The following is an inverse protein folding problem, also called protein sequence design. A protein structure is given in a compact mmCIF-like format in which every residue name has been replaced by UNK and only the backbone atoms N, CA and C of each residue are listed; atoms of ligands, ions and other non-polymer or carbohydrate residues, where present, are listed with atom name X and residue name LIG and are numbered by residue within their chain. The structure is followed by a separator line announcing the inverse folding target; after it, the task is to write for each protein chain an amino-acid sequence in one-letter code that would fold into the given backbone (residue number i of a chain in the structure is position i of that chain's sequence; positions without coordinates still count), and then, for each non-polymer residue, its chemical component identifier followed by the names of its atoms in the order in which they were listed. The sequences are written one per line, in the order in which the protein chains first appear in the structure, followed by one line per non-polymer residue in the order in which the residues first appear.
data_IF_912655295804
#
_entry.id   IF_912655295804
#
_cell.length_a   1.000
_cell.length_b   1.000
_cell.length_c   1.000
_cell.angle_alpha   90.00
_cell.angle_beta   90.00
_cell.angle_gamma   90.00
#
_symmetry.space_group_name_H-M   'P 1'
#
loop_
_entity.id
_entity.type
_entity.pdbx_description
1 polymer ?
#
# COMPACT_ATOMS: atom_id res chain seq x y z
N UNK A 1 20.03 49.56 2.41
CA UNK A 1 18.95 48.32 2.44
C UNK A 1 18.09 48.46 1.43
N UNK A 2 17.87 47.30 0.91
CA UNK A 2 17.09 47.59 -0.49
C UNK A 2 16.13 45.96 0.15
N UNK A 3 15.11 46.56 -0.03
CA UNK A 3 13.52 45.45 0.40
C UNK A 3 13.57 44.42 -0.80
N UNK A 4 13.50 43.33 -0.14
CA UNK A 4 12.71 42.57 -1.12
C UNK A 4 11.46 42.20 -1.60
N UNK A 5 11.04 42.64 -2.53
CA UNK A 5 9.64 42.49 -2.89
C UNK A 5 9.30 40.91 -3.52
N UNK A 6 8.56 40.11 -2.68
CA UNK A 6 7.81 39.11 -3.26
C UNK A 6 6.31 38.83 -2.29
N UNK A 7 5.83 39.20 -2.97
CA UNK A 7 4.28 38.64 -2.57
C UNK A 7 4.46 37.29 -2.75
N UNK A 8 3.64 36.31 -2.14
CA UNK A 8 3.55 35.13 -2.32
C UNK A 8 2.81 34.65 -3.39
N UNK A 9 3.08 34.27 -4.70
CA UNK A 9 2.14 33.79 -5.39
C UNK A 9 1.19 32.64 -5.00
N UNK A 10 -0.14 32.72 -4.08
CA UNK A 10 -0.71 31.59 -4.05
C UNK A 10 -0.51 30.53 -4.79
N UNK A 11 -0.07 29.30 -4.65
CA UNK A 11 -0.13 27.91 -5.65
C UNK A 11 -1.71 27.82 -5.65
N UNK A 12 -1.94 28.24 -6.39
CA UNK A 12 -3.31 27.52 -7.36
C UNK A 12 -2.83 26.38 -8.09
N UNK A 13 -3.44 25.12 -8.52
CA UNK A 13 -3.47 24.22 -8.98
C UNK A 13 -3.13 24.75 -10.93
N UNK A 14 -1.65 24.33 -10.78
CA UNK A 14 -1.09 24.75 -12.76
C UNK A 14 -2.08 23.89 -13.47
N UNK A 15 -2.63 24.85 -14.32
CA UNK A 15 -3.33 24.36 -15.61
C UNK A 15 -2.43 23.63 -16.55
N UNK A 16 -2.64 22.56 -16.95
CA UNK A 16 -2.31 21.44 -18.11
C UNK A 16 -1.42 22.78 -19.08
N UNK A 17 -2.16 23.97 -19.48
CA UNK A 17 -1.46 24.88 -20.53
C UNK A 17 -0.48 25.31 -19.99
N UNK A 18 -0.23 25.99 -18.53
CA UNK A 18 0.46 25.90 -17.91
C UNK A 18 1.82 25.55 -17.72
N UNK A 19 1.60 24.33 -17.47
CA UNK A 19 2.95 23.01 -17.27
C UNK A 19 3.74 22.47 -19.05
N UNK A 20 2.49 22.06 -19.86
CA UNK A 20 2.78 21.22 -20.93
C UNK A 20 2.78 22.63 -22.35
N UNK A 21 2.15 24.02 -22.07
CA UNK A 21 2.63 25.10 -22.82
C UNK A 21 1.69 25.60 -24.02
N UNK A 22 0.87 24.37 -23.86
CA UNK A 22 -0.45 24.27 -24.81
C UNK A 22 -0.54 22.93 -25.77
N UNK A 23 0.91 22.15 -25.73
CA UNK A 23 0.73 20.81 -26.40
C UNK A 23 0.15 19.77 -24.94
N UNK A 24 -1.05 19.62 -25.27
CA UNK A 24 -1.09 18.10 -24.44
C UNK A 24 -0.62 16.84 -24.22
N UNK A 25 0.17 16.41 -25.53
CA UNK A 25 0.86 15.23 -25.71
C UNK A 25 2.50 16.18 -25.26
N UNK A 26 2.89 17.18 -25.49
CA UNK A 26 4.38 17.47 -25.60
C UNK A 26 4.69 17.94 -23.96
N UNK A 27 4.19 17.44 -23.20
CA UNK A 27 4.52 17.67 -21.31
C UNK A 27 6.00 16.82 -21.46
N UNK A 28 6.93 16.65 -22.16
CA UNK A 28 7.74 15.99 -21.56
C UNK A 28 8.80 16.84 -20.58
N UNK A 29 9.08 18.21 -21.10
CA UNK A 29 10.19 19.00 -20.38
C UNK A 29 9.59 18.94 -19.33
N UNK A 30 8.20 19.32 -18.86
CA UNK A 30 7.99 19.56 -17.70
C UNK A 30 7.63 18.16 -16.54
N UNK A 31 7.31 17.35 -17.40
CA UNK A 31 7.38 15.94 -16.30
C UNK A 31 9.00 15.74 -15.90
N UNK A 32 9.93 16.25 -16.77
CA UNK A 32 11.16 15.97 -15.92
C UNK A 32 11.21 16.68 -14.83
N UNK A 33 11.05 18.18 -15.32
CA UNK A 33 10.96 19.03 -14.13
C UNK A 33 10.52 18.97 -12.92
N UNK A 34 9.59 18.31 -12.73
CA UNK A 34 8.52 17.76 -11.46
C UNK A 34 8.92 16.56 -11.08
N UNK A 35 9.52 16.05 -11.55
CA UNK A 35 10.37 14.27 -11.53
C UNK A 35 11.32 14.83 -10.62
N UNK A 36 11.88 15.80 -11.19
CA UNK A 36 13.33 16.11 -10.41
C UNK A 36 12.90 17.02 -8.97
N UNK A 37 12.07 17.71 -9.46
CA UNK A 37 11.83 18.57 -7.98
C UNK A 37 11.06 17.53 -7.14
N UNK A 38 10.42 16.65 -7.33
CA UNK A 38 9.78 16.00 -6.42
C UNK A 38 11.38 14.89 -5.56
N UNK A 39 11.99 14.34 -6.39
CA UNK A 39 13.93 13.94 -6.07
C UNK A 39 14.17 14.43 -4.79
N UNK A 40 13.93 15.69 -5.56
CA UNK A 40 15.20 17.27 -4.33
C UNK A 40 13.96 17.34 -3.27
N UNK A 41 13.17 17.42 -3.53
CA UNK A 41 12.27 17.38 -2.54
C UNK A 41 12.70 16.73 -1.10
N UNK A 42 12.65 15.27 -1.61
CA UNK A 42 12.66 14.12 -1.15
C UNK A 42 14.50 14.08 -0.32
N UNK A 43 15.09 14.33 -1.14
CA UNK A 43 16.51 14.58 -0.58
C UNK A 43 16.84 15.74 0.48
N UNK A 44 16.22 16.63 0.22
CA UNK A 44 16.37 18.21 1.65
C UNK A 44 15.23 17.79 2.79
N UNK A 45 14.51 16.61 2.60
CA UNK A 45 14.12 15.79 3.78
C UNK A 45 14.34 15.68 4.32
N UNK A 46 15.16 13.97 3.66
CA UNK A 46 15.81 13.33 4.34
C UNK A 46 16.78 13.60 5.49
N UNK A 47 16.75 12.67 6.44
CA UNK A 47 17.62 13.45 7.55
C UNK A 47 19.27 12.29 7.68
N UNK A 48 20.14 12.78 6.73
CA UNK A 48 21.08 11.87 6.51
C UNK A 48 22.03 12.04 8.06
N UNK A 49 21.49 12.46 8.72
CA UNK A 49 22.73 12.63 10.27
C UNK A 49 22.44 11.73 10.71
N UNK A 50 23.62 11.15 11.64
CA UNK A 50 23.56 9.95 12.72
C UNK A 50 22.28 9.60 13.41
N UNK A 51 21.59 10.84 13.79
CA UNK A 51 20.39 10.42 14.20
C UNK A 51 19.22 10.38 13.74
N UNK A 52 19.23 10.09 12.42
CA UNK A 52 18.00 9.67 11.96
C UNK A 52 17.17 9.91 11.75
N UNK A 53 16.70 11.18 12.04
CA UNK A 53 15.36 11.36 12.81
C UNK A 53 14.02 11.50 11.53
N UNK A 54 14.19 12.10 10.36
CA UNK A 54 12.65 11.30 9.36
C UNK A 54 13.66 10.86 8.02
N UNK A 55 12.76 9.92 7.24
CA UNK A 55 13.12 9.68 6.06
C UNK A 55 12.34 9.94 5.14
N UNK A 56 12.59 10.46 4.14
CA UNK A 56 12.07 10.68 2.70
C UNK A 56 11.92 9.64 2.01
N UNK A 57 11.43 8.88 1.48
CA UNK A 57 11.14 8.25 0.39
C UNK A 57 10.96 9.00 -1.08
N UNK A 58 11.79 8.65 -1.87
CA UNK A 58 11.65 8.97 -3.84
C UNK A 58 10.42 8.04 -3.79
N UNK A 59 9.61 8.55 -4.37
CA UNK A 59 7.92 8.09 -4.95
C UNK A 59 6.76 8.75 -5.91
N UNK A 60 6.44 7.85 -6.29
CA UNK A 60 4.97 8.48 -7.07
C UNK A 60 3.55 7.62 -7.21
N UNK A 61 2.53 7.99 -6.74
CA UNK A 61 1.56 7.17 -7.35
C UNK A 61 1.17 7.05 -8.67
N UNK A 62 1.31 5.76 -9.47
CA UNK A 62 0.71 5.19 -10.60
C UNK A 62 -1.20 5.33 -10.31
N UNK A 63 -1.15 6.42 -11.03
CA UNK A 63 -2.74 6.55 -10.87
C UNK A 63 -3.65 5.54 -12.04
N UNK A 64 -4.38 4.70 -12.10
CA UNK A 64 -4.97 4.29 -13.53
C UNK A 64 -6.52 4.26 -13.08
N UNK A 65 -6.99 4.64 -14.17
CA UNK A 65 -8.88 5.06 -13.97
C UNK A 65 -9.59 4.24 -14.98
N UNK A 66 -9.21 3.17 -15.00
CA UNK A 66 -9.85 1.95 -16.38
C UNK A 66 -11.22 1.37 -15.81
N UNK A 67 -12.14 2.02 -16.62
CA UNK A 67 -13.47 1.52 -16.20
C UNK A 67 -13.88 1.58 -15.16
N UNK A 68 -13.46 3.18 -15.03
CA UNK A 68 -14.11 4.01 -13.73
C UNK A 68 -13.74 3.26 -12.38
N UNK A 69 -12.56 3.18 -12.28
CA UNK A 69 -12.05 1.60 -10.96
C UNK A 69 -10.92 2.59 -10.89
N UNK A 70 -10.59 2.39 -9.29
CA UNK A 70 -9.23 2.37 -8.92
C UNK A 70 -8.60 1.90 -8.71
N UNK A 71 -7.59 1.61 -10.02
CA UNK A 71 -6.94 0.97 -9.94
C UNK A 71 -4.83 1.61 -10.43
N UNK A 72 -5.12 1.68 -8.44
CA UNK A 72 -3.67 2.59 -8.29
C UNK A 72 -2.66 1.92 -7.69
N UNK A 73 -1.23 2.26 -7.89
CA UNK A 73 -0.39 2.36 -6.83
C UNK A 73 0.49 3.17 -6.34
N UNK A 74 1.56 3.00 -5.10
CA UNK A 74 2.31 4.16 -4.86
C UNK A 74 3.64 3.15 -5.45
N UNK A 75 4.15 3.90 -6.15
CA UNK A 75 5.48 3.44 -6.78
C UNK A 75 7.04 3.93 -5.75
N UNK A 76 7.50 2.97 -4.81
CA UNK A 76 8.52 3.49 -4.10
C UNK A 76 9.65 3.07 -4.29
N UNK A 77 10.61 4.00 -4.30
CA UNK A 77 12.43 3.31 -4.18
C UNK A 77 12.82 3.39 -3.16
N UNK A 78 14.14 2.30 -3.48
CA UNK A 78 14.83 2.17 -2.45
C UNK A 78 16.36 3.40 -2.04
N UNK A 79 16.32 4.15 -2.80
CA UNK A 79 17.61 5.36 -2.71
C UNK A 79 16.91 6.14 -3.79
N UNK A 80 17.78 7.33 -3.83
CA UNK A 80 17.51 8.51 -4.99
C UNK A 80 18.28 7.72 -6.70
N UNK A 81 18.48 6.75 -6.42
CA UNK A 81 19.15 6.14 -7.89
C UNK A 81 17.45 5.87 -8.18
N UNK A 82 17.02 6.71 -9.42
CA UNK A 82 16.31 5.93 -9.87
C UNK A 82 16.00 6.40 -11.42
N UNK A 83 15.22 5.61 -12.28
CA UNK A 83 14.95 6.12 -13.81
C UNK A 83 14.69 7.40 -13.64
N UNK A 84 15.09 8.39 -15.06
CA UNK A 84 14.87 9.92 -15.67
C UNK A 84 13.93 10.39 -15.46
N UNK A 85 12.59 9.26 -15.91
CA UNK A 85 11.45 9.78 -15.70
C UNK A 85 10.51 7.85 -15.31
N UNK A 86 9.35 8.96 -14.46
CA UNK A 86 8.28 8.09 -13.98
C UNK A 86 7.41 6.94 -14.69
N UNK A 87 7.18 6.01 -14.37
CA UNK A 87 6.49 5.15 -15.52
C UNK A 87 4.82 5.89 -15.19
N UNK A 88 4.52 6.50 -16.36
CA UNK A 88 2.92 7.07 -16.20
C UNK A 88 1.73 5.66 -16.42
N UNK A 89 0.90 5.95 -16.32
CA UNK A 89 -0.45 4.95 -16.54
C UNK A 89 -0.70 5.14 -17.74
N UNK A 90 -0.51 6.13 -18.27
CA UNK A 90 -0.80 6.59 -20.14
C UNK A 90 -0.10 6.07 -20.71
N UNK A 91 1.32 5.94 -20.35
CA UNK A 91 2.46 4.91 -21.53
C UNK A 91 2.13 3.62 -21.23
N UNK A 92 1.96 3.25 -19.80
CA UNK A 92 1.56 1.67 -19.32
C UNK A 92 0.60 1.79 -18.67
N UNK A 93 -0.87 1.08 -19.05
CA UNK A 93 -1.93 1.39 -18.67
C UNK A 93 -1.90 -0.39 -18.24
N UNK A 94 -1.10 -1.18 -17.84
CA UNK A 94 -1.55 -2.98 -17.19
C UNK A 94 -0.56 -2.64 -16.16
N UNK A 95 -0.89 -3.28 -14.99
CA UNK A 95 -0.02 -3.39 -13.91
C UNK A 95 1.21 -4.57 -14.79
N UNK A 96 1.35 -5.44 -15.48
CA UNK A 96 2.29 -5.89 -15.95
C UNK A 96 3.68 -5.33 -16.36
N UNK A 97 2.77 -4.09 -17.66
CA UNK A 97 3.42 -3.03 -18.37
C UNK A 97 4.57 -2.72 -17.07
N UNK A 98 3.72 -1.83 -16.39
CA UNK A 98 4.74 -0.96 -14.81
C UNK A 98 5.61 -2.13 -14.62
N UNK A 99 5.52 -3.40 -14.09
CA UNK A 99 6.16 -3.97 -13.00
C UNK A 99 7.22 -4.49 -14.04
N UNK A 100 6.54 -4.68 -15.43
CA UNK A 100 8.11 -5.31 -16.36
C UNK A 100 8.92 -4.26 -16.51
N UNK A 101 8.78 -3.08 -16.69
CA UNK A 101 9.65 -1.38 -17.12
C UNK A 101 10.31 -1.10 -15.76
N UNK A 102 9.97 -1.28 -14.48
CA UNK A 102 10.25 -0.84 -13.46
C UNK A 102 11.30 -1.82 -13.14
N UNK A 103 11.27 -3.46 -13.73
CA UNK A 103 12.26 -4.19 -13.64
C UNK A 103 13.31 -3.99 -14.44
N UNK A 104 13.12 -3.38 -15.89
CA UNK A 104 13.83 -3.25 -16.95
C UNK A 104 14.70 -1.72 -16.82
N UNK A 105 14.07 -0.98 -15.88
CA UNK A 105 14.85 0.51 -16.31
C UNK A 105 15.14 0.96 -14.85
N UNK A 106 14.68 0.02 -13.88
CA UNK A 106 15.23 0.17 -12.65
C UNK A 106 15.77 -0.90 -11.76
N UNK A 107 15.35 -2.08 -11.95
CA UNK A 107 16.09 -2.94 -11.02
C UNK A 107 17.48 -3.77 -12.15
N UNK A 108 17.18 -3.79 -12.91
CA UNK A 108 18.03 -4.38 -13.76
C UNK A 108 18.93 -3.77 -14.78
N UNK A 109 18.66 -2.50 -14.51
CA UNK A 109 19.04 -1.12 -15.21
C UNK A 109 20.92 -0.79 -15.10
N UNK A 110 21.32 -1.51 -13.74
CA UNK A 110 22.84 -1.14 -13.64
C UNK A 110 22.66 -0.22 -12.56
N UNK A 111 21.98 0.80 -12.57
CA UNK A 111 21.56 2.48 -11.97
C UNK A 111 21.80 2.36 -10.27
N UNK A 112 21.84 0.92 -10.00
CA UNK A 112 21.62 0.88 -8.49
C UNK A 112 20.04 1.05 -8.07
N UNK A 113 19.29 1.00 -8.56
CA UNK A 113 17.90 1.17 -8.63
C UNK A 113 17.06 0.02 -7.82
N UNK A 114 16.92 -0.26 -6.64
CA UNK A 114 15.26 -0.82 -6.46
C UNK A 114 14.35 0.53 -6.47
N UNK A 115 12.90 -0.68 -6.65
CA UNK A 115 11.63 -0.32 -6.54
C UNK A 115 10.59 -1.28 -6.62
N UNK A 116 9.47 -0.86 -5.32
CA UNK A 116 8.33 -1.60 -5.05
C UNK A 116 6.68 -0.94 -5.41
N UNK A 117 6.28 -1.63 -5.52
CA UNK A 117 4.88 -1.16 -5.83
C UNK A 117 3.64 -1.77 -4.25
N UNK A 118 2.79 -0.53 -4.35
CA UNK A 118 2.06 -0.91 -3.08
C UNK A 118 0.01 -0.49 -3.72
N UNK A 119 -0.76 -1.43 -4.14
CA UNK A 119 -1.96 -1.44 -4.52
C UNK A 119 -2.52 -0.89 -3.38
N UNK A 120 -3.86 0.32 -4.00
CA UNK A 120 -3.78 0.89 -2.55
C UNK A 120 -5.60 1.25 -3.17
N UNK A 121 -6.65 1.14 -2.24
CA UNK A 121 -7.46 1.70 -2.44
C UNK A 121 -8.53 0.44 -2.75
N UNK A 122 -7.97 -0.78 -3.02
CA UNK A 122 -8.58 -2.00 -3.33
C UNK A 122 -10.24 -2.34 -3.62
N UNK A 123 -11.28 -1.94 -2.50
CA UNK A 123 -12.06 -1.84 -1.95
C UNK A 123 -13.10 -1.03 -3.56
N UNK A 124 -12.53 0.14 -4.21
CA UNK A 124 -13.09 0.58 -5.15
C UNK A 124 -12.26 -0.07 -6.54
N UNK A 125 -11.69 -0.98 -6.68
CA UNK A 125 -10.97 -1.65 -7.81
C UNK A 125 -11.85 -2.59 -8.63
N UNK A 126 -13.23 -2.36 -8.55
CA UNK A 126 -13.71 -3.48 -9.31
C UNK A 126 -13.35 -4.97 -9.80
N UNK A 127 -12.67 -5.55 -8.22
CA UNK A 127 -11.98 -6.59 -8.56
C UNK A 127 -10.58 -6.53 -9.51
N UNK A 128 -9.96 -5.49 -9.82
CA UNK A 128 -9.10 -5.36 -10.79
C UNK A 128 -7.58 -5.53 -10.41
N UNK A 129 -7.64 -5.17 -9.23
CA UNK A 129 -6.43 -4.89 -8.08
C UNK A 129 -5.85 -6.17 -8.57
N UNK A 130 -6.96 -7.00 -7.48
CA UNK A 130 -6.45 -8.83 -7.14
C UNK A 130 -6.62 -9.22 -8.65
N UNK A 131 -7.07 -9.17 -9.37
CA UNK A 131 -7.19 -10.48 -11.30
C UNK A 131 -6.03 -10.90 -11.10
N UNK A 132 -6.28 -11.95 -11.27
CA UNK A 132 -5.12 -13.30 -11.82
C UNK A 132 -4.76 -13.12 -12.99
N UNK A 133 -4.32 -11.95 -13.58
CA UNK A 133 -3.69 -11.94 -14.81
C UNK A 133 -2.46 -12.54 -14.97
N UNK A 134 -1.40 -12.68 -16.13
CA UNK A 134 0.07 -12.96 -16.67
C UNK A 134 0.43 -12.58 -17.78
N UNK A 135 -0.31 -11.57 -18.16
CA UNK A 135 0.26 -10.51 -19.07
C UNK A 135 0.64 -10.91 -20.47
N UNK A 136 -0.79 -12.15 -20.91
CA UNK A 136 -0.81 -12.89 -21.98
C UNK A 136 0.12 -14.48 -21.85
N UNK A 137 0.56 -14.68 -20.38
CA UNK A 137 1.61 -15.79 -20.80
C UNK A 137 0.76 -17.20 -20.93
N UNK A 138 1.76 -17.30 -22.07
CA UNK A 138 0.94 -18.80 -22.83
C UNK A 138 0.75 -20.05 -22.19
N UNK A 139 1.57 -20.57 -20.49
CA UNK A 139 1.53 -21.64 -20.26
C UNK A 139 1.99 -21.11 -18.25
N UNK A 140 1.97 -22.47 -17.84
CA UNK A 140 1.79 -22.76 -16.47
C UNK A 140 3.56 -21.75 -15.99
N UNK A 141 4.55 -22.02 -16.36
CA UNK A 141 5.82 -22.07 -16.42
C UNK A 141 6.42 -20.04 -16.55
N UNK A 142 5.77 -19.84 -17.64
CA UNK A 142 5.58 -18.16 -17.78
C UNK A 142 4.43 -17.92 -16.71
N UNK A 143 3.41 -18.12 -16.66
CA UNK A 143 2.79 -17.59 -15.56
C UNK A 143 2.76 -17.86 -14.19
N UNK A 144 3.91 -18.86 -13.60
CA UNK A 144 4.64 -18.69 -12.73
C UNK A 144 6.00 -17.49 -12.71
N UNK A 145 6.51 -17.50 -14.06
CA UNK A 145 7.21 -16.47 -13.80
C UNK A 145 6.46 -14.86 -13.68
N UNK A 146 5.66 -15.12 -14.23
CA UNK A 146 4.53 -13.56 -13.87
C UNK A 146 4.19 -13.51 -12.74
N UNK A 147 3.64 -14.14 -12.00
CA UNK A 147 3.14 -13.96 -10.72
C UNK A 147 4.60 -14.07 -9.76
N UNK A 148 5.78 -14.54 -9.84
CA UNK A 148 7.24 -14.10 -9.27
C UNK A 148 7.55 -12.58 -9.41
N UNK A 149 7.36 -12.10 -10.67
CA UNK A 149 7.57 -10.83 -10.58
C UNK A 149 6.24 -9.70 -9.93
N UNK A 150 5.36 -10.41 -10.14
CA UNK A 150 4.08 -9.81 -9.58
C UNK A 150 4.58 -9.91 -8.18
N UNK A 151 5.00 -10.65 -7.13
CA UNK A 151 5.55 -11.42 -5.80
C UNK A 151 6.42 -10.20 -5.11
N UNK A 152 7.57 -10.19 -6.42
CA UNK A 152 8.28 -9.22 -5.75
C UNK A 152 8.26 -7.61 -6.13
N UNK A 153 7.21 -7.42 -7.61
CA UNK A 153 6.84 -5.80 -7.24
C UNK A 153 5.86 -5.01 -6.46
N UNK A 154 5.04 -6.50 -6.13
CA UNK A 154 3.83 -5.70 -5.24
C UNK A 154 4.01 -6.58 -3.69
N UNK A 155 4.75 -6.55 -3.22
CA UNK A 155 5.33 -7.49 -0.94
C UNK A 155 4.00 -6.32 -0.41
N UNK A 156 3.26 -5.71 -0.75
CA UNK A 156 3.05 -5.20 0.04
C UNK A 156 1.15 -4.56 -0.81
N UNK A 157 0.01 -4.53 0.75
CA UNK A 157 -0.95 -4.17 -0.19
C UNK A 157 -1.75 -3.15 0.97
N UNK A 158 -2.25 -2.27 0.86
CA UNK A 158 -3.25 -1.34 1.67
C UNK A 158 -4.29 -1.91 2.11
N UNK A 159 -4.63 -2.31 3.28
CA UNK A 159 -5.73 -2.64 3.81
C UNK A 159 -6.82 -1.69 4.59
N UNK A 160 -6.31 -0.76 4.59
CA UNK A 160 -7.28 0.71 5.35
C UNK A 160 -6.61 2.38 4.49
N UNK A 161 -7.41 2.65 4.77
CA UNK A 161 -7.47 4.52 3.81
C UNK A 161 -8.67 5.34 4.20
N UNK A 162 -8.47 6.58 3.49
CA UNK A 162 -9.35 7.56 4.24
C UNK A 162 -11.28 6.78 3.28
N UNK A 163 -11.05 6.08 1.85
CA UNK A 163 -12.39 5.22 1.53
C UNK A 163 -11.96 3.90 2.23
N UNK A 164 -12.00 3.65 3.48
CA UNK A 164 -12.54 2.56 4.25
C UNK A 164 -11.91 1.53 4.01
N UNK A 165 -11.97 0.47 4.95
CA UNK A 165 -11.44 -0.94 4.96
C UNK A 165 -11.45 -1.76 3.69
N UNK A 166 -10.33 -2.43 3.23
CA UNK A 166 -10.07 -3.12 2.00
C UNK A 166 -9.23 -4.20 2.51
N UNK A 167 -9.39 -4.74 3.81
CA UNK A 167 -9.27 -6.09 4.35
C UNK A 167 -9.89 -7.40 3.55
N UNK A 168 -11.40 -7.24 4.37
CA UNK A 168 -12.44 -8.17 3.84
C UNK A 168 -13.86 -7.84 4.16
N UNK A 169 -14.76 -8.44 3.86
CA UNK A 169 -16.18 -8.03 3.82
C UNK A 169 -17.32 -9.55 4.13
N UNK A 170 -18.16 -9.10 4.97
CA UNK A 170 -19.22 -10.27 5.49
C UNK A 170 -20.34 -10.23 4.35
N UNK A 171 -20.32 -11.43 4.51
CA UNK A 171 -22.00 -11.39 3.14
C UNK A 171 -21.18 -11.77 1.70
N UNK A 172 -20.37 -11.96 1.66
CA UNK A 172 -19.97 -12.03 0.24
C UNK A 172 -19.98 -13.58 -0.37
N UNK A 173 -20.30 -13.78 -1.33
CA UNK A 173 -20.17 -15.27 -2.01
C UNK A 173 -18.93 -16.39 -1.56
N UNK A 174 -19.22 -17.29 -0.85
CA UNK A 174 -18.05 -18.42 -0.83
C UNK A 174 -17.51 -17.43 1.06
N UNK A 175 -18.11 -16.71 1.45
CA UNK A 175 -17.86 -16.02 2.79
C UNK A 175 -18.73 -17.13 3.97
N UNK A 176 -18.16 -17.92 4.50
CA UNK A 176 -19.25 -18.89 6.08
C UNK A 176 -19.12 -18.24 7.00
N UNK A 177 -19.88 -18.10 7.57
CA UNK A 177 -20.48 -17.42 8.93
C UNK A 177 -20.40 -15.80 8.99
N UNK A 178 -19.86 -15.32 10.04
CA UNK A 178 -19.73 -13.59 10.21
C UNK A 178 -18.15 -13.35 10.98
N UNK A 179 -17.93 -12.70 10.61
CA UNK A 179 -16.39 -12.21 11.24
C UNK A 179 -16.98 -10.64 11.73
N UNK A 180 -16.85 -10.50 12.59
CA UNK A 180 -17.57 -9.16 13.38
C UNK A 180 -16.62 -8.14 13.09
N UNK A 181 -14.82 -8.59 12.76
CA UNK A 181 -14.52 -7.45 12.17
C UNK A 181 -14.39 -7.07 10.34
N UNK A 182 -14.97 -8.09 10.10
CA UNK A 182 -15.11 -7.39 8.56
C UNK A 182 -16.26 -6.73 8.35
N UNK A 183 -16.87 -6.29 8.97
CA UNK A 183 -17.87 -5.14 8.93
C UNK A 183 -17.23 -3.65 9.64
N UNK A 184 -16.21 -3.45 10.04
CA UNK A 184 -15.71 -2.45 10.37
C UNK A 184 -15.28 -1.32 9.40
N UNK A 185 -15.59 0.07 9.25
CA UNK A 185 -15.52 1.16 8.59
C UNK A 185 -15.38 1.14 6.34
N UNK A 186 -16.37 0.27 6.62
CA UNK A 186 -16.52 0.14 5.01
C UNK A 186 -17.04 1.04 4.41
N UNK A 187 -16.30 1.54 3.29
CA UNK A 187 -16.61 2.43 2.45
C UNK A 187 -18.26 2.82 1.66
N UNK A 188 -18.89 3.17 2.22
CA UNK A 188 -20.54 3.67 1.84
C UNK A 188 -20.27 4.13 0.00
N UNK A 189 -20.35 3.29 -0.94
CA UNK A 189 -20.70 3.87 -2.07
C UNK A 189 -21.86 4.89 -2.34
N UNK A 190 -22.45 4.92 -1.79
CA UNK A 190 -23.79 5.81 -2.07
C UNK A 190 -23.40 7.23 -1.74
N UNK A 191 -21.83 7.37 -0.78
CA UNK A 191 -21.40 9.07 -0.67
C UNK A 191 -21.35 9.19 -2.25
N UNK A 192 -20.84 8.26 -3.47
CA UNK A 192 -20.53 8.39 -4.76
C UNK A 192 -21.97 8.59 -5.54
N UNK A 193 -23.15 7.87 -5.31
CA UNK A 193 -24.17 7.92 -6.00
C UNK A 193 -25.54 8.13 -4.91
N UNK A 194 -25.81 9.08 -4.19
CA UNK A 194 -26.79 8.74 -3.61
C UNK A 194 -28.19 8.78 -3.92
N UNK A 195 -29.08 7.66 -3.10
CA UNK A 195 -29.89 7.39 -3.23
C UNK A 195 -30.05 5.56 -4.27
N UNK A 196 -29.20 5.00 -4.28
CA UNK A 196 -28.69 3.67 -5.58
C UNK A 196 -28.83 2.69 -4.34
N UNK A 197 -29.08 1.39 -4.48
CA UNK A 197 -29.26 0.09 -3.80
C UNK A 197 -27.56 -0.28 -3.81
N UNK A 198 -27.42 -0.83 -2.38
CA UNK A 198 -25.91 -1.21 -2.51
C UNK A 198 -25.53 -2.39 -3.92
N UNK A 199 -24.38 -2.21 -4.20
CA UNK A 199 -23.97 -2.90 -5.63
C UNK A 199 -24.00 -4.31 -5.11
N UNK A 200 -24.70 -5.19 -6.07
CA UNK A 200 -24.26 -6.47 -6.31
C UNK A 200 -22.84 -7.16 -6.15
N UNK A 201 -23.41 -8.47 -5.35
CA UNK A 201 -21.66 -9.20 -5.34
C UNK A 201 -21.51 -9.92 -6.63
N UNK A 202 -20.92 -9.73 -7.00
CA UNK A 202 -20.35 -10.30 -8.43
C UNK A 202 -19.03 -11.57 -8.27
N UNK A 203 -18.81 -12.25 -7.51
CA UNK A 203 -17.82 -12.92 -6.55
C UNK A 203 -16.46 -13.38 -6.80
N UNK A 204 -15.78 -13.70 -8.19
CA UNK A 204 -14.88 -12.92 -8.78
C UNK A 204 -14.42 -12.66 -9.82
N UNK A 205 -15.82 -12.16 -10.21
CA UNK A 205 -16.23 -11.54 -11.47
C UNK A 205 -15.57 -9.68 -10.98
N UNK A 206 -15.23 -9.03 -12.42
CA UNK A 206 -14.68 -7.87 -12.69
C UNK A 206 -15.85 -6.90 -12.95
N UNK A 207 -16.18 -5.55 -12.26
CA UNK A 207 -17.10 -4.76 -12.43
C UNK A 207 -16.49 -3.78 -13.30
N UNK A 208 -17.23 -2.67 -13.07
CA UNK A 208 -16.87 -0.74 -14.12
C UNK A 208 -17.82 0.52 -12.85
N UNK A 209 -17.44 0.82 -12.60
CA UNK A 209 -17.90 1.93 -12.46
C UNK A 209 -18.00 2.58 -11.00
N UNK A 210 -16.78 1.71 -10.12
CA UNK A 210 -16.57 2.10 -8.41
C UNK A 210 -16.86 3.47 -8.22
N UNK A 211 -15.63 4.39 -9.30
CA UNK A 211 -15.82 5.73 -9.52
C UNK A 211 -17.24 6.64 -9.32
N UNK A 212 -18.28 5.71 -9.90
CA UNK A 212 -19.20 6.82 -10.05
C UNK A 212 -20.65 5.81 -9.07
N UNK A 213 -20.42 5.44 -8.14
CA UNK A 213 -20.70 3.99 -7.14
C UNK A 213 -21.66 3.44 -7.70
N UNK A 214 -21.35 2.86 -9.01
CA UNK A 214 -21.86 1.75 -9.40
C UNK A 214 -21.04 0.77 -9.78
N UNK A 215 -21.60 -0.66 -10.44
CA UNK A 215 -20.26 -1.80 -10.68
C UNK A 215 -21.55 -2.94 -9.72
N UNK A 216 -19.92 -3.93 -9.28
CA UNK A 216 -20.31 -4.61 -8.30
C UNK A 216 -19.04 -5.09 -7.66
N UNK A 217 -19.31 -5.45 -6.20
CA UNK A 217 -18.13 -6.21 -5.44
C UNK A 217 -17.84 -7.00 -5.76
N UNK A 218 -16.18 -7.25 -5.77
CA UNK A 218 -15.83 -8.50 -6.67
C UNK A 218 -15.48 -8.87 -5.09
N UNK A 219 -14.78 -10.28 -4.88
CA UNK A 219 -13.75 -10.61 -3.78
C UNK A 219 -12.87 -10.11 -4.11
N UNK A 220 -12.25 -10.02 -5.40
CA UNK A 220 -10.91 -9.19 -5.24
C UNK A 220 -10.83 -7.71 -5.52
N UNK A 221 -11.65 -7.34 -4.44
CA UNK A 221 -11.40 -6.05 -3.86
C UNK A 221 -11.14 -5.73 -2.65
N UNK A 222 -11.20 -7.12 -2.09
CA UNK A 222 -10.69 -7.48 -0.55
C UNK A 222 -9.46 -7.68 -0.37
N UNK A 223 -8.11 -7.74 0.28
CA UNK A 223 -6.63 -7.77 0.29
C UNK A 223 -7.30 -9.87 1.03
N UNK A 224 -7.55 -10.25 2.00
CA UNK A 224 -8.14 -11.35 2.63
C UNK A 224 -8.47 -12.35 1.66
N UNK A 225 -9.14 -12.24 0.37
CA UNK A 225 -9.96 -12.84 -0.60
C UNK A 225 -8.58 -12.96 -1.23
N UNK A 226 -7.88 -11.91 -1.95
CA UNK A 226 -6.40 -12.36 -2.89
C UNK A 226 -5.34 -13.30 -2.15
N UNK A 227 -5.80 -13.35 -0.89
CA UNK A 227 -4.87 -14.35 -0.09
C UNK A 227 -5.24 -15.63 0.13
N UNK A 228 -6.18 -15.58 -0.41
CA UNK A 228 -6.97 -17.33 -0.70
C UNK A 228 -6.89 -17.48 -2.14
N UNK A 229 -7.07 -16.40 -2.98
CA UNK A 229 -6.87 -16.35 -4.59
C UNK A 229 -4.99 -16.82 -5.07
N UNK A 230 -4.42 -16.42 -3.80
CA UNK A 230 -2.77 -16.81 -3.97
C UNK A 230 -2.39 -18.16 -3.49
N UNK A 231 -2.93 -18.70 -1.95
CA UNK A 231 -2.62 -19.78 -1.52
C UNK A 231 -3.15 -21.21 -2.74
N UNK A 232 -4.38 -20.84 -3.90
CA UNK A 232 -4.38 -21.14 -4.74
C UNK A 232 -3.73 -21.04 -6.28
N UNK A 233 -3.66 -20.29 -6.33
CA UNK A 233 -1.65 -20.25 -7.34
C UNK A 233 -1.13 -20.59 -6.92
N UNK A 234 -0.38 -20.82 -5.57
CA UNK A 234 0.74 -21.35 -4.86
C UNK A 234 0.44 -23.02 -5.35
N UNK A 235 -0.60 -23.72 -5.49
CA UNK A 235 -0.89 -25.42 -5.75
C UNK A 235 -0.53 -25.49 -6.89
N UNK A 236 -1.40 -24.05 -7.90
CA UNK A 236 -1.58 -24.74 -9.15
C UNK A 236 0.01 -24.22 -10.27
N UNK A 237 1.09 -22.94 -9.87
CA UNK A 237 1.90 -22.62 -10.23
C UNK A 237 2.96 -22.70 -9.19
N UNK A 238 3.28 -23.14 -7.94
CA UNK A 238 3.93 -23.20 -7.39
C UNK A 238 4.48 -21.97 -7.02
N UNK A 239 3.85 -21.26 -7.29
CA UNK A 239 4.25 -19.67 -6.83
C UNK A 239 3.19 -18.65 -6.53
N UNK A 240 2.88 -17.95 -4.92
CA UNK A 240 2.08 -17.00 -4.53
C UNK A 240 2.23 -15.77 -4.93
N UNK A 241 1.27 -15.19 -6.23
CA UNK A 241 1.47 -13.78 -6.98
C UNK A 241 1.16 -13.21 -5.67
N UNK A 242 0.38 -13.19 -4.76
CA UNK A 242 -0.53 -12.54 -3.84
C UNK A 242 0.35 -12.49 -2.42
N UNK A 243 1.53 -12.89 -2.29
CA UNK A 243 2.22 -12.93 -0.84
C UNK A 243 2.54 -11.50 -0.24
N UNK A 244 1.30 -11.05 0.10
CA UNK A 244 1.59 -9.40 0.28
C UNK A 244 2.02 -9.05 2.11
N UNK A 245 2.33 -8.65 2.52
CA UNK A 245 2.30 -7.62 4.07
C UNK A 245 1.23 -6.78 3.86
N UNK A 246 0.63 -6.35 5.16
CA UNK A 246 -0.58 -5.37 5.42
C UNK A 246 0.30 -3.92 5.54
N UNK A 247 -0.24 -2.80 4.88
CA UNK A 247 0.03 -1.46 5.40
C UNK A 247 -1.75 -0.81 5.62
N UNK A 248 -1.16 0.83 5.94
CA UNK A 248 -2.32 1.34 5.92
C UNK A 248 -2.16 3.12 5.44
N UNK A 249 -2.91 3.71 5.00
CA UNK A 249 -2.19 5.14 4.80
C UNK A 249 -3.50 6.15 4.80
N UNK A 250 -2.82 7.76 4.91
CA UNK A 250 -4.09 8.38 5.08
C UNK A 250 -4.94 8.89 3.31
N UNK A 251 -4.22 8.98 2.55
CA UNK A 251 -4.34 9.28 1.04
C UNK A 251 -4.88 11.42 1.34
N UNK A 252 -4.20 11.34 2.22
CA UNK A 252 -4.20 12.79 2.42
C UNK A 252 -3.55 13.73 0.85
N UNK A 253 -4.18 14.89 0.93
CA UNK A 253 -3.41 15.75 -0.35
C UNK A 253 -3.32 17.01 -0.10
N UNK A 254 -3.20 17.21 1.18
CA UNK A 254 -2.61 18.48 1.71
C UNK A 254 -0.85 18.68 2.27
N UNK A 255 -0.26 17.33 2.61
CA UNK A 255 1.19 17.33 2.71
C UNK A 255 1.15 17.12 4.37
N UNK A 256 0.34 16.75 4.99
CA UNK A 256 0.46 16.51 6.21
C UNK A 256 0.47 15.14 6.73
N UNK A 257 1.77 14.45 7.11
CA UNK A 257 1.72 12.78 7.03
C UNK A 257 1.19 12.24 8.18
N UNK A 258 0.39 11.81 7.79
CA UNK A 258 -0.22 10.76 9.48
C UNK A 258 -0.95 11.68 10.06
N UNK A 259 -1.94 12.42 9.36
CA UNK A 259 -3.14 12.99 9.95
C UNK A 259 -4.40 12.17 10.07
N UNK A 260 -4.42 11.56 10.81
CA UNK A 260 -5.15 10.23 11.14
C UNK A 260 -5.83 10.68 12.38
N UNK A 261 -6.04 11.74 12.93
CA UNK A 261 -6.85 12.47 13.94
C UNK A 261 -8.37 12.80 13.68
N UNK A 262 -9.39 11.75 14.38
CA UNK A 262 -10.63 11.99 14.17
C UNK A 262 -11.47 13.66 14.56
N UNK A 263 -10.13 13.71 15.68
CA UNK A 263 -11.14 14.99 16.45
C UNK A 263 -10.61 16.35 16.14
N UNK A 264 -9.58 16.39 14.93
CA UNK A 264 -9.12 17.14 14.00
C UNK A 264 -9.04 16.90 12.58
N UNK A 265 -9.66 15.71 12.03
CA UNK A 265 -9.60 15.93 10.61
C UNK A 265 -10.71 16.83 9.90
N UNK A 266 -9.82 17.36 9.08
CA UNK A 266 -10.35 18.57 8.50
C UNK A 266 -10.63 18.18 6.89
N UNK A 267 -10.69 16.55 6.62
CA UNK A 267 -10.86 16.77 5.16
C UNK A 267 -9.36 16.16 4.55
N UNK A 268 -9.70 15.49 3.11
CA UNK A 268 -8.55 14.44 2.65
C UNK A 268 -7.73 16.09 2.04
N UNK A 269 -7.73 17.05 2.04
CA UNK A 269 -7.36 18.35 1.36
C UNK A 269 -7.22 19.36 2.19
N UNK A 270 -6.53 19.43 3.71
CA UNK A 270 -6.75 20.13 4.71
C UNK A 270 -7.95 21.44 5.13
N UNK A 271 -9.35 21.03 3.75
CA UNK A 271 -10.67 21.77 3.89
C UNK A 271 -11.78 21.11 4.28
N UNK A 272 -12.49 21.56 5.14
CA UNK A 272 -13.79 21.01 5.48
C UNK A 272 -14.86 20.84 4.46
N UNK A 273 -14.38 21.11 3.13
CA UNK A 273 -15.59 20.59 1.92
C UNK A 273 -15.81 19.74 1.69
N UNK A 274 -17.44 18.89 2.27
CA UNK A 274 -17.78 18.01 1.71
C UNK A 274 -17.06 16.75 1.91
N UNK A 275 -16.22 16.13 2.47
CA UNK A 275 -15.64 15.22 2.71
C UNK A 275 -16.69 14.08 3.60
N UNK A 276 -18.52 14.03 3.41
CA UNK A 276 -19.08 12.90 4.13
C UNK A 276 -18.80 11.59 3.32
N UNK A 277 -18.38 10.70 4.58
CA UNK A 277 -18.41 9.55 4.12
C UNK A 277 -16.98 8.74 4.09
N UNK A 278 -15.84 10.27 4.49
CA UNK A 278 -14.43 9.74 4.66
C UNK A 278 -14.35 9.47 6.00
N UNK A 279 -13.13 8.63 6.92
CA UNK A 279 -12.54 9.01 7.81
C UNK A 279 -11.19 9.15 7.42
N UNK A 280 -10.43 9.23 8.83
CA UNK A 280 -8.81 9.73 8.29
C UNK A 280 -7.70 9.08 7.80
N UNK A 281 -8.53 7.88 7.37
CA UNK A 281 -7.10 6.90 7.03
C UNK A 281 -6.45 6.63 8.31
N UNK A 282 -5.37 5.91 7.43
CA UNK A 282 -4.56 4.61 8.95
C UNK A 282 -3.53 5.35 8.24
N UNK A 283 -2.51 4.93 9.34
CA UNK A 283 -0.84 5.11 8.90
C UNK A 283 -0.15 3.25 8.89
N UNK A 284 0.81 3.28 8.28
CA UNK A 284 2.20 2.22 7.77
C UNK A 284 3.05 2.29 9.06
N UNK A 285 2.78 1.17 9.62
CA UNK A 285 4.08 0.84 10.19
C UNK A 285 5.36 -0.30 9.64
N UNK A 286 6.15 -0.12 9.61
CA UNK A 286 7.25 -0.34 9.23
C UNK A 286 8.38 -0.61 10.40
N UNK A 287 8.52 -2.39 10.65
CA UNK A 287 9.97 -2.73 11.27
C UNK A 287 11.09 -2.41 10.52
N UNK A 288 12.16 -1.90 11.34
CA UNK A 288 13.34 -1.84 10.28
C UNK A 288 14.71 -1.32 11.49
N UNK A 289 15.74 -2.06 11.22
CA UNK A 289 16.97 -1.56 12.03
C UNK A 289 17.32 -0.50 12.11
N UNK A 290 17.06 0.57 11.15
CA UNK A 290 17.44 2.04 11.38
C UNK A 290 16.69 2.81 10.58
N UNK A 291 15.95 3.72 10.74
CA UNK A 291 15.41 5.14 10.34
C UNK A 291 15.73 5.90 8.85
N UNK A 292 16.46 4.89 8.23
CA UNK A 292 17.13 4.97 7.27
C UNK A 292 16.30 4.67 5.98
N UNK A 293 16.30 5.52 4.92
CA UNK A 293 15.55 4.74 3.47
C UNK A 293 15.74 3.31 2.98
N UNK A 294 17.16 2.76 3.05
CA UNK A 294 17.42 1.38 2.70
C UNK A 294 17.06 0.43 3.72
N UNK A 295 16.94 0.89 5.12
CA UNK A 295 15.96 -0.65 6.04
C UNK A 295 15.25 -0.08 6.01
N UNK A 296 14.37 0.66 5.64
CA UNK A 296 12.81 1.32 5.33
C UNK A 296 12.06 0.53 4.37
N UNK A 297 13.00 0.34 3.15
CA UNK A 297 12.81 -0.15 1.57
C UNK A 297 12.83 -1.64 1.97
N UNK A 298 13.63 -2.39 2.71
CA UNK A 298 14.40 -3.43 2.56
C UNK A 298 13.10 -4.38 4.30
N UNK A 299 12.77 -3.53 5.20
CA UNK A 299 11.27 -3.26 5.54
C UNK A 299 10.30 -3.81 5.37
N UNK A 300 9.73 -2.43 4.34
CA UNK A 300 8.66 -2.71 3.12
C UNK A 300 8.72 -4.12 2.42
N UNK A 301 9.94 -4.22 1.96
CA UNK A 301 10.28 -5.62 0.81
C UNK A 301 10.14 -6.96 1.43
N UNK A 302 10.63 -7.21 2.86
CA UNK A 302 10.35 -8.59 3.43
C UNK A 302 8.81 -8.26 4.23
N UNK A 303 7.95 -7.42 4.48
CA UNK A 303 6.73 -7.17 4.27
C UNK A 303 6.92 -7.71 6.37
N UNK A 304 7.36 -6.72 6.84
CA UNK A 304 7.40 -6.62 8.37
C UNK A 304 7.02 -5.45 8.55
N UNK A 305 5.90 -4.99 8.10
CA UNK A 305 4.71 -4.04 8.07
C UNK A 305 3.33 -4.50 8.68
N UNK A 306 2.91 -3.59 9.66
CA UNK A 306 1.49 -3.52 9.42
C UNK A 306 0.73 -1.94 9.63
N UNK A 307 -0.82 -2.51 9.06
CA UNK A 307 -1.48 -0.83 8.42
C UNK A 307 -2.39 -1.01 9.99
N UNK A 308 -2.34 0.43 10.19
CA UNK A 308 -3.68 0.81 11.76
C UNK A 308 -4.37 1.67 11.35
N UNK A 309 -5.85 1.56 11.60
CA UNK A 309 -6.81 3.02 11.58
C UNK A 309 -6.66 4.05 12.29
N UNK A 310 -5.18 4.16 12.10
CA UNK A 310 -5.27 5.36 13.42
C UNK A 310 -4.08 5.12 14.37
N UNK A 311 -4.58 4.55 15.42
CA UNK A 311 -3.82 4.59 16.47
C UNK A 311 -2.48 3.93 16.36
N UNK A 312 -0.88 4.47 17.03
CA UNK A 312 -0.18 4.29 16.89
C UNK A 312 0.84 3.27 17.49
N UNK A 313 -0.10 2.06 17.45
CA UNK A 313 0.01 0.83 18.09
C UNK A 313 1.62 0.36 17.92
N UNK A 314 1.71 -0.78 18.78
CA UNK A 314 3.28 -1.34 18.02
C UNK A 314 3.15 -2.70 18.60
N UNK A 315 2.71 -3.52 17.08
CA UNK A 315 2.68 -5.14 17.21
C UNK A 315 3.68 -5.80 16.46
N UNK A 316 4.29 -7.06 17.19
CA UNK A 316 5.37 -8.00 17.03
C UNK A 316 4.39 -9.21 17.19
N UNK A 317 4.99 -10.29 16.00
CA UNK A 317 4.28 -11.30 16.09
C UNK A 317 5.55 -11.78 15.19
N UNK A 318 5.78 -13.72 16.43
CA UNK A 318 6.51 -14.51 15.81
C UNK A 318 5.89 -15.99 15.57
N UNK A 319 6.33 -16.78 14.56
CA UNK A 319 5.57 -17.96 14.59
C UNK A 319 6.91 -18.99 14.82
N UNK A 320 6.96 -20.05 15.21
CA UNK A 320 7.89 -21.25 14.98
C UNK A 320 7.03 -22.51 15.11
N UNK A 321 7.80 -23.65 14.88
CA UNK A 321 7.51 -24.74 14.53
C UNK A 321 7.77 -25.54 16.46
N UNK A 322 8.65 -25.06 17.01
CA UNK A 322 9.42 -25.32 18.82
C UNK A 322 8.17 -24.58 19.38
N UNK A 323 7.58 -24.91 20.24
CA UNK A 323 7.09 -24.13 21.79
C UNK A 323 8.31 -22.90 21.65
N UNK A 324 7.18 -21.59 22.14
CA UNK A 324 7.88 -20.93 22.46
C UNK A 324 8.17 -20.86 24.10
N UNK A 325 9.36 -20.39 24.95
CA UNK A 325 9.74 -20.40 26.24
C UNK A 325 8.73 -19.45 26.62
N UNK A 326 8.36 -20.13 27.97
CA UNK A 326 7.22 -19.65 28.63
C UNK A 326 7.59 -18.42 29.16
N UNK A 327 8.18 -17.68 29.34
CA UNK A 327 8.71 -16.48 30.11
C UNK A 327 8.57 -15.67 28.92
N UNK A 328 8.50 -15.40 27.54
CA UNK A 328 9.06 -14.91 26.68
C UNK A 328 7.89 -13.36 26.69
N UNK A 329 6.51 -14.05 26.91
CA UNK A 329 5.74 -13.04 26.89
C UNK A 329 6.05 -12.09 27.91
N UNK A 330 6.53 -12.22 29.20
CA UNK A 330 7.04 -11.26 30.52
C UNK A 330 9.16 -10.39 30.12
N UNK A 331 9.45 -11.38 29.38
CA UNK A 331 10.87 -10.87 28.72
C UNK A 331 10.84 -9.20 27.90
N UNK A 332 11.20 -8.45 28.60
CA UNK A 332 11.36 -7.05 28.16
C UNK A 332 12.18 -6.93 26.85
N UNK A 333 12.68 -7.91 26.56
CA UNK A 333 13.55 -8.21 24.84
C UNK A 333 12.83 -9.07 24.21
N UNK A 334 11.24 -9.07 24.32
CA UNK A 334 10.78 -10.08 23.36
C UNK A 334 11.23 -10.12 22.18
N UNK A 335 11.08 -8.52 21.22
CA UNK A 335 11.31 -8.79 20.02
C UNK A 335 13.23 -9.50 19.57
N UNK A 336 14.10 -9.46 20.57
CA UNK A 336 15.22 -9.99 20.55
C UNK A 336 14.97 -11.23 20.32
N UNK A 337 14.81 -11.66 21.03
CA UNK A 337 14.78 -13.11 21.31
C UNK A 337 13.58 -13.95 20.50
N UNK A 338 12.67 -12.95 19.69
CA UNK A 338 11.89 -13.62 18.61
C UNK A 338 12.55 -13.96 17.52
N UNK A 339 13.01 -12.84 17.08
CA UNK A 339 14.34 -12.78 16.12
C UNK A 339 14.36 -14.24 16.03
N UNK A 340 15.23 -15.17 17.24
CA UNK A 340 16.11 -15.74 17.76
C UNK A 340 15.53 -17.14 17.30
N UNK A 341 14.60 -17.22 17.89
CA UNK A 341 13.70 -18.52 18.16
C UNK A 341 12.57 -19.08 17.33
N UNK A 342 12.26 -17.54 16.38
CA UNK A 342 11.03 -17.71 15.74
C UNK A 342 11.20 -16.95 14.18
N UNK A 343 9.92 -16.89 13.71
CA UNK A 343 10.21 -16.25 12.35
C UNK A 343 9.29 -14.66 12.22
N UNK A 344 9.51 -13.61 12.15
CA UNK A 344 8.90 -12.57 12.24
C UNK A 344 7.54 -12.57 11.36
N UNK A 345 6.45 -11.68 11.83
CA UNK A 345 5.68 -11.18 10.56
C UNK A 345 6.09 -10.85 9.26
N UNK A 346 5.15 -11.13 8.33
CA UNK A 346 5.64 -11.23 6.73
C UNK A 346 6.89 -12.18 5.96
N UNK A 347 7.53 -12.66 7.02
CA UNK A 347 8.21 -14.16 6.73
C UNK A 347 7.61 -15.05 6.60
N UNK A 348 7.80 -16.21 5.79
CA UNK A 348 7.65 -17.37 5.78
C UNK A 348 8.17 -18.29 6.86
N UNK A 349 7.18 -19.01 7.41
CA UNK A 349 7.41 -19.88 8.49
C UNK A 349 7.82 -21.34 7.48
N UNK A 350 8.83 -21.92 7.69
CA UNK A 350 9.37 -23.15 7.05
C UNK A 350 8.19 -24.30 7.08
N UNK A 351 8.48 -24.97 5.76
CA UNK A 351 7.69 -26.53 5.72
C UNK A 351 8.19 -27.39 7.42
N UNK A 352 7.03 -27.92 7.83
CA UNK A 352 7.20 -28.69 8.96
C UNK A 352 8.14 -30.00 8.57
N UNK A 353 9.17 -30.30 9.92
CA UNK A 353 9.67 -31.26 9.86
C UNK A 353 9.34 -32.39 9.33
N UNK A 354 7.80 -32.68 10.28
CA UNK A 354 7.08 -33.28 10.49
C UNK A 354 5.99 -33.79 10.27
N UNK A 355 5.01 -34.68 9.62
CA UNK A 355 3.59 -34.87 9.55
C UNK A 355 3.20 -34.81 10.94
N UNK A 356 1.66 -33.80 11.54
CA UNK A 356 1.13 -32.93 12.54
C UNK A 356 2.04 -32.08 12.95
N UNK A 357 3.07 -31.18 12.95
CA UNK A 357 4.08 -30.48 13.91
C UNK A 357 2.93 -29.29 14.04
N UNK A 358 2.61 -28.57 14.90
CA UNK A 358 1.84 -27.83 15.38
C UNK A 358 2.28 -26.14 15.25
N UNK A 359 2.66 -25.05 14.60
CA UNK A 359 2.93 -23.57 14.53
C UNK A 359 2.87 -22.62 16.28
N UNK A 360 3.56 -22.94 16.89
CA UNK A 360 3.63 -21.75 18.23
C UNK A 360 3.49 -20.41 17.83
N UNK A 361 2.37 -19.45 18.38
CA UNK A 361 2.86 -17.95 17.91
C UNK A 361 2.86 -17.51 19.46
N UNK A 362 3.98 -16.04 19.26
CA UNK A 362 3.85 -14.98 20.01
C UNK A 362 3.52 -14.01 20.07
N UNK A 363 2.62 -13.39 20.52
CA UNK A 363 2.08 -12.00 19.83
C UNK A 363 2.07 -10.68 20.57
N UNK A 364 3.12 -9.72 20.55
CA UNK A 364 3.41 -8.50 21.34
C UNK A 364 2.61 -7.06 21.33
N UNK A 365 1.55 -6.81 21.89
CA UNK A 365 1.05 -5.39 21.50
C UNK A 365 0.83 -4.02 22.40
N UNK A 366 1.83 -3.45 22.34
CA UNK A 366 1.63 -2.35 22.86
C UNK A 366 0.02 -1.28 22.31
N UNK A 367 -0.57 -0.24 23.46
CA UNK A 367 -1.26 0.09 23.10
C UNK A 367 -0.59 1.90 22.69
N UNK A 368 -1.43 2.43 21.64
CA UNK A 368 -0.54 4.28 21.48
C UNK A 368 -0.80 4.59 22.89
N UNK A 369 -0.07 5.43 23.10
CA UNK A 369 0.47 6.29 24.34
C UNK A 369 -0.76 7.68 24.44
N UNK A 370 -1.45 7.59 23.24
CA UNK A 370 -2.49 8.37 22.68
C UNK A 370 -1.58 10.43 22.90
N UNK A 371 -2.44 11.04 22.97
CA UNK A 371 -1.82 12.84 23.70
C UNK A 371 -2.92 12.92 24.38
N UNK A 372 -1.92 14.20 25.29
CA UNK A 372 -2.63 14.48 26.50
C UNK A 372 -3.93 15.40 26.52
N UNK A 373 -4.92 14.33 27.12
CA UNK A 373 -6.27 15.38 27.39
C UNK A 373 -6.96 14.30 25.78
N UNK A 374 -6.38 13.68 25.09
CA UNK A 374 -6.74 12.94 23.73
C UNK A 374 -7.10 11.60 24.32
N UNK A 375 -7.57 10.32 24.78
CA UNK A 375 -7.05 9.09 24.46
C UNK A 375 -6.63 8.52 23.42
N UNK A 376 -6.20 7.76 22.69
CA UNK A 376 -6.04 6.68 21.78
C UNK A 376 -7.43 6.41 21.01
#
# INVERSE_FOLDING_TARGET
MRACPRSPRRLGSLGADEVCGGDPLGCGGATDGVWRDTIEAAERADDGSPECRFTALVGYEYSMGRELSKVHRNVIFKSASVPPQPISSEHEPTPWGLWSRLKRECVDAGIGCDALTIPHNTNLSNGRLFEIEYGGAAGPAEQARAALLRQRMEPLAEIMQIKGDSECRDGMWGVVGRDEFCGFEKFDLNVLKPGSPPPPDCRDGIGSGALAGEGCLSRRDFVRYALIDGLREAERLGVNPFKVGAIASTDGHDGAPGDVEEYLYDGKSGRALNDFGFNPGGLAAVWAEENSRASLFDGLRRRETFGTSGPRISVRLFGSWQPHPEDLCDASDLPARGYRTGVPMGADLPAAAAAGARPSFVVSALADPGAPGRPP
#
